data_IF_258040676524
#
_entry.id   IF_258040676524
#
_cell.length_a   1.000
_cell.length_b   1.000
_cell.length_c   1.000
_cell.angle_alpha   90.00
_cell.angle_beta   90.00
_cell.angle_gamma   90.00
#
_symmetry.space_group_name_H-M   'P 1'
#
loop_
_entity.id
_entity.type
_entity.pdbx_description
1 polymer ?
#
# COMPACT_ATOMS: atom_id res chain seq x y z
N UNK A 1 -39.30 35.69 53.25
CA UNK A 1 -38.91 34.59 52.31
C UNK A 1 -38.40 34.81 51.26
N UNK A 2 -37.48 34.39 51.16
CA UNK A 2 -36.78 34.86 49.35
C UNK A 2 -36.80 33.13 49.03
N UNK A 3 -37.08 33.36 47.73
CA UNK A 3 -37.33 31.97 47.17
C UNK A 3 -35.82 31.99 45.91
N UNK A 4 -34.45 31.52 46.43
CA UNK A 4 -33.37 31.28 45.79
C UNK A 4 -33.54 30.53 44.10
N UNK A 5 -33.97 30.61 42.94
CA UNK A 5 -34.28 30.13 42.05
C UNK A 5 -32.92 29.74 41.64
N UNK A 6 -32.49 28.32 41.59
CA UNK A 6 -31.08 28.11 41.30
C UNK A 6 -31.45 27.66 39.44
N UNK A 7 -30.90 28.34 38.67
CA UNK A 7 -30.93 27.90 37.28
C UNK A 7 -29.38 27.14 36.98
N UNK A 8 -29.91 25.86 36.65
CA UNK A 8 -28.91 25.02 36.36
C UNK A 8 -28.87 25.16 34.94
N UNK A 9 -28.11 25.66 34.33
CA UNK A 9 -26.86 25.31 32.99
C UNK A 9 -26.91 24.52 32.48
N UNK A 10 -27.40 23.73 31.58
CA UNK A 10 -27.10 22.31 31.24
C UNK A 10 -26.16 22.70 30.01
N UNK A 11 -25.14 22.79 29.96
CA UNK A 11 -23.91 22.46 29.33
C UNK A 11 -23.98 21.48 27.94
N UNK A 12 -24.94 21.52 27.14
CA UNK A 12 -24.32 20.15 25.92
C UNK A 12 -23.38 20.50 25.52
N UNK A 13 -22.32 19.39 25.37
CA UNK A 13 -21.22 19.65 24.53
C UNK A 13 -21.76 18.84 23.43
N UNK A 14 -21.46 19.62 22.28
CA UNK A 14 -21.52 18.83 21.14
C UNK A 14 -20.50 18.12 20.76
N UNK A 15 -20.25 17.19 21.15
CA UNK A 15 -19.14 16.10 20.44
C UNK A 15 -19.61 16.26 18.83
N UNK A 16 -18.39 16.90 18.54
CA UNK A 16 -17.89 16.66 16.72
C UNK A 16 -17.76 15.81 16.02
N UNK A 17 -19.16 14.94 16.16
CA UNK A 17 -19.11 13.55 14.92
C UNK A 17 -17.98 13.88 13.90
N UNK A 18 -16.80 13.94 13.40
CA UNK A 18 -16.36 13.59 12.31
C UNK A 18 -16.59 12.50 11.30
N UNK A 19 -17.32 13.12 10.52
CA UNK A 19 -17.32 11.77 9.44
C UNK A 19 -16.78 11.17 8.89
N UNK A 20 -15.99 9.47 8.96
CA UNK A 20 -15.40 9.44 8.42
C UNK A 20 -15.41 9.36 6.29
N UNK A 21 -14.19 9.79 6.52
CA UNK A 21 -13.63 10.08 4.58
C UNK A 21 -13.40 8.82 4.02
N UNK A 22 -14.13 8.27 2.96
CA UNK A 22 -13.78 6.80 2.86
C UNK A 22 -13.28 7.34 1.03
N UNK A 23 -11.90 6.91 0.57
CA UNK A 23 -11.32 6.54 -0.41
C UNK A 23 -11.25 5.49 -1.39
N UNK A 24 -11.12 5.42 -2.94
CA UNK A 24 -10.94 3.92 -3.43
C UNK A 24 -9.88 4.57 -4.46
N UNK A 25 -8.80 3.88 -4.38
CA UNK A 25 -7.53 3.95 -5.58
C UNK A 25 -8.17 4.02 -6.75
N UNK A 26 -7.70 4.84 -7.64
CA UNK A 26 -8.04 4.84 -9.06
C UNK A 26 -6.91 4.34 -9.41
N UNK A 27 -7.06 3.01 -10.72
CA UNK A 27 -6.08 2.45 -11.27
C UNK A 27 -5.56 2.89 -12.35
N UNK A 28 -6.25 3.81 -13.19
CA UNK A 28 -5.99 4.68 -14.18
C UNK A 28 -4.77 5.62 -13.67
N UNK A 29 -4.77 5.93 -13.01
CA UNK A 29 -3.85 7.32 -12.32
C UNK A 29 -2.89 6.32 -11.38
N UNK A 30 -2.66 5.14 -10.76
CA UNK A 30 -2.11 4.55 -9.95
C UNK A 30 -0.95 3.32 -10.64
N UNK A 31 0.21 3.23 -10.07
CA UNK A 31 1.14 2.16 -10.61
C UNK A 31 1.61 1.66 -8.79
N UNK A 32 1.73 -0.04 -9.27
CA UNK A 32 2.23 -0.80 -8.24
C UNK A 32 3.52 -1.56 -8.60
N UNK A 33 5.21 -0.95 -8.59
CA UNK A 33 5.96 -1.71 -9.24
C UNK A 33 6.63 -2.23 -8.44
N UNK A 34 7.58 -2.94 -9.15
CA UNK A 34 8.57 -3.31 -8.02
C UNK A 34 10.08 -3.51 -9.15
N UNK A 35 11.17 -3.73 -8.13
CA UNK A 35 12.35 -3.97 -8.84
C UNK A 35 13.73 -4.87 -7.83
N UNK A 36 14.04 -5.91 -8.84
CA UNK A 36 14.94 -6.90 -8.23
C UNK A 36 15.97 -6.85 -8.78
N UNK A 37 17.31 -7.30 -7.96
CA UNK A 37 18.75 -7.06 -8.67
C UNK A 37 19.20 -8.42 -9.44
N UNK A 38 19.35 -8.16 -10.57
CA UNK A 38 19.83 -9.91 -11.32
C UNK A 38 21.14 -9.88 -11.87
N UNK A 39 21.86 -11.16 -12.11
CA UNK A 39 22.90 -11.44 -11.90
C UNK A 39 23.93 -10.34 -10.96
N UNK A 40 23.83 -9.58 -9.91
CA UNK A 40 24.43 -8.85 -9.31
C UNK A 40 24.92 -7.72 -10.11
N UNK A 41 24.50 -7.31 -11.29
CA UNK A 41 25.18 -5.80 -12.40
C UNK A 41 23.81 -5.60 -12.64
N UNK A 42 22.73 -5.92 -12.62
CA UNK A 42 21.97 -5.61 -13.24
C UNK A 42 20.50 -5.28 -12.12
N UNK A 43 19.22 -4.63 -13.30
CA UNK A 43 18.18 -4.74 -12.11
C UNK A 43 16.92 -5.28 -13.08
N UNK A 44 16.16 -5.85 -12.73
CA UNK A 44 14.52 -6.37 -13.67
C UNK A 44 13.44 -5.26 -12.71
N UNK A 45 12.88 -5.01 -13.42
CA UNK A 45 11.55 -4.15 -12.97
C UNK A 45 10.41 -5.13 -13.74
N UNK A 46 9.64 -4.74 -12.60
CA UNK A 46 7.84 -5.35 -13.37
C UNK A 46 6.86 -4.57 -12.37
N UNK A 47 6.14 -4.88 -12.71
CA UNK A 47 4.39 -4.37 -12.34
C UNK A 47 3.38 -5.29 -12.28
N UNK A 48 2.52 -4.99 -11.13
CA UNK A 48 1.14 -5.18 -11.00
C UNK A 48 0.16 -4.20 -12.02
N UNK A 49 -0.51 -4.85 -13.01
CA UNK A 49 -1.89 -4.01 -13.91
C UNK A 49 -2.82 -4.09 -12.80
N UNK A 50 -3.34 -5.12 -12.21
CA UNK A 50 -4.30 -4.95 -11.44
C UNK A 50 -4.39 -5.17 -10.13
N UNK A 51 -5.14 -4.32 -9.57
CA UNK A 51 -5.06 -3.76 -7.85
C UNK A 51 -6.41 -3.18 -7.62
N UNK A 52 -6.65 -3.24 -5.98
CA UNK A 52 -7.85 -2.37 -5.87
C UNK A 52 -7.18 -1.76 -4.66
N UNK A 53 -7.71 -0.85 -3.94
CA UNK A 53 -7.35 -0.45 -2.36
C UNK A 53 -8.25 0.77 -2.03
N UNK A 54 -8.42 0.60 -0.63
CA UNK A 54 -9.15 1.20 0.07
C UNK A 54 -8.19 2.29 1.18
N UNK A 55 -8.98 3.41 1.54
CA UNK A 55 -8.40 4.55 2.75
C UNK A 55 -9.56 4.82 3.25
N UNK A 56 -9.81 4.99 4.52
CA UNK A 56 -10.45 5.42 5.59
C UNK A 56 -9.66 6.42 6.47
N UNK A 57 -10.29 7.54 6.43
CA UNK A 57 -9.74 8.56 7.65
C UNK A 57 -11.18 9.90 8.26
N UNK A 58 -10.43 9.90 9.34
CA UNK A 58 -11.17 10.83 10.36
C UNK A 58 -10.70 12.58 10.10
N UNK A 59 -9.41 12.02 9.85
CA UNK A 59 -8.63 13.57 10.30
C UNK A 59 -8.04 13.88 8.58
N UNK A 60 -8.07 15.52 8.61
CA UNK A 60 -7.90 15.55 7.28
C UNK A 60 -6.34 15.70 6.85
N UNK A 61 -5.11 15.38 7.99
CA UNK A 61 -3.85 15.26 7.97
C UNK A 61 -3.90 13.57 7.54
N UNK A 62 -4.67 12.65 7.44
CA UNK A 62 -4.25 11.23 7.31
C UNK A 62 -3.66 11.06 8.09
N UNK A 63 -3.54 11.28 9.70
CA UNK A 63 -2.60 10.20 10.89
C UNK A 63 -3.63 9.02 11.21
N UNK A 64 -4.61 9.10 10.81
CA UNK A 64 -5.66 8.20 11.42
C UNK A 64 -5.94 7.15 10.21
N UNK A 65 -5.35 7.43 9.26
CA UNK A 65 -5.38 6.76 8.19
C UNK A 65 -5.30 4.85 8.04
N UNK A 66 -6.40 4.19 7.55
CA UNK A 66 -6.66 2.89 7.44
C UNK A 66 -6.98 2.93 6.38
N UNK A 67 -6.30 1.62 5.82
CA UNK A 67 -5.50 1.11 4.11
C UNK A 67 -5.26 -0.24 4.16
N UNK A 68 -6.28 -0.53 2.84
CA UNK A 68 -6.56 -2.10 2.63
C UNK A 68 -6.69 -1.57 1.22
N UNK A 69 -5.14 -3.28 0.51
CA UNK A 69 -5.11 -2.82 -0.69
C UNK A 69 -4.39 -4.08 -1.35
N UNK A 70 -4.88 -4.44 -2.57
CA UNK A 70 -4.84 -6.29 -2.69
C UNK A 70 -4.45 -6.27 -4.10
N UNK A 71 -3.85 -6.35 -4.48
CA UNK A 71 -3.12 -6.97 -5.74
C UNK A 71 -3.64 -8.30 -6.40
N UNK A 72 -3.98 -8.48 -7.62
CA UNK A 72 -4.00 -9.30 -8.48
C UNK A 72 -2.91 -10.07 -9.12
N UNK A 73 -2.37 -11.09 -7.99
CA UNK A 73 -0.93 -11.31 -8.70
C UNK A 73 -0.70 -12.01 -10.42
N UNK A 74 -1.52 -12.49 -10.73
CA UNK A 74 -1.71 -12.91 -12.24
C UNK A 74 -1.29 -11.76 -13.14
N UNK A 75 -1.52 -10.57 -12.55
CA UNK A 75 -1.51 -9.27 -13.62
C UNK A 75 0.00 -9.24 -13.59
N UNK A 76 0.88 -9.27 -12.93
CA UNK A 76 2.11 -9.62 -13.09
C UNK A 76 2.68 -9.64 -14.53
N UNK A 77 3.61 -8.62 -14.60
CA UNK A 77 3.99 -7.77 -15.98
C UNK A 77 5.53 -7.71 -15.80
N UNK A 78 6.63 -8.04 -16.59
CA UNK A 78 7.85 -7.76 -16.53
C UNK A 78 8.63 -7.78 -18.03
N UNK A 79 7.20 -7.51 -19.05
CA UNK A 79 7.83 -7.31 -20.65
C UNK A 79 8.46 -8.40 -21.23
N UNK A 80 8.22 -9.42 -20.21
CA UNK A 80 8.43 -10.97 -20.84
C UNK A 80 8.21 -11.91 -20.55
N UNK A 81 7.35 -12.73 -21.46
CA UNK A 81 5.87 -13.84 -21.11
C UNK A 81 6.42 -14.70 -20.71
N UNK A 82 7.55 -15.55 -20.51
CA UNK A 82 8.58 -16.43 -20.16
C UNK A 82 8.62 -16.55 -19.14
N UNK A 83 8.92 -15.10 -18.50
CA UNK A 83 10.02 -15.05 -16.75
C UNK A 83 8.26 -14.73 -16.10
N UNK A 84 7.36 -13.83 -16.89
CA UNK A 84 6.24 -13.85 -15.96
C UNK A 84 5.46 -15.28 -15.95
N UNK A 85 5.55 -16.08 -16.78
CA UNK A 85 4.80 -17.60 -16.50
C UNK A 85 5.42 -18.12 -15.47
N UNK A 86 7.06 -18.03 -15.40
CA UNK A 86 7.29 -18.19 -14.38
C UNK A 86 7.18 -17.58 -13.10
N UNK A 87 7.41 -16.56 -12.80
CA UNK A 87 7.10 -15.83 -11.81
C UNK A 87 5.50 -16.06 -11.55
N UNK A 88 4.07 -16.81 -11.98
CA UNK A 88 3.17 -16.90 -11.92
C UNK A 88 3.41 -18.50 -11.65
N UNK A 89 3.96 -20.10 -11.51
CA UNK A 89 4.04 -20.88 -11.11
C UNK A 89 4.61 -21.40 -9.53
N UNK A 90 4.56 -22.61 -8.97
CA UNK A 90 5.30 -22.68 -7.24
C UNK A 90 6.35 -22.23 -7.26
N UNK A 91 7.54 -21.87 -8.02
CA UNK A 91 8.43 -21.46 -8.13
C UNK A 91 8.55 -20.05 -7.26
N UNK A 92 7.80 -19.49 -7.46
CA UNK A 92 7.65 -18.01 -7.02
C UNK A 92 5.67 -17.72 -6.15
N UNK A 93 5.00 -17.04 -7.17
CA UNK A 93 4.10 -16.54 -6.53
C UNK A 93 3.00 -17.66 -6.34
N UNK A 94 2.52 -18.73 -6.82
CA UNK A 94 1.50 -20.00 -7.24
C UNK A 94 0.49 -19.68 -7.11
N UNK A 95 0.38 -18.31 -8.45
CA UNK A 95 -0.98 -17.74 -8.79
C UNK A 95 -2.26 -18.34 -8.70
N UNK A 96 -2.37 -19.63 -8.80
CA UNK A 96 -3.41 -20.52 -8.52
C UNK A 96 -4.16 -21.18 -7.16
N UNK A 97 -2.99 -21.01 -6.62
CA UNK A 97 -3.22 -20.96 -5.06
C UNK A 97 -3.25 -20.29 -4.35
N UNK A 98 -2.50 -18.79 -4.74
CA UNK A 98 -2.45 -17.53 -3.48
C UNK A 98 -2.49 -16.44 -4.96
N UNK A 99 -3.84 -16.05 -5.49
CA UNK A 99 -4.50 -15.32 -6.67
C UNK A 99 -3.79 -13.87 -5.62
N UNK A 100 -4.20 -13.33 -4.55
CA UNK A 100 -3.87 -12.22 -4.22
C UNK A 100 -2.70 -11.90 -3.61
N UNK A 101 -2.22 -10.97 -3.66
CA UNK A 101 -1.54 -10.30 -2.30
C UNK A 101 -2.04 -8.66 -1.81
N UNK A 102 -1.75 -9.00 -0.12
CA UNK A 102 -2.72 -8.33 0.51
C UNK A 102 -1.93 -7.07 2.13
N UNK A 103 -2.32 -6.30 2.10
CA UNK A 103 -1.87 -5.29 2.78
C UNK A 103 -2.84 -4.67 3.76
N UNK A 104 -2.88 -4.46 4.92
CA UNK A 104 -3.57 -3.88 5.93
C UNK A 104 -2.79 -3.20 6.81
N UNK A 105 -3.10 -1.62 6.67
CA UNK A 105 -2.39 -0.96 8.09
C UNK A 105 -2.50 -0.99 9.33
N UNK A 106 -1.85 -0.92 10.07
CA UNK A 106 -2.30 -1.00 11.75
C UNK A 106 -1.77 0.64 12.11
N UNK A 107 -0.80 1.28 11.65
CA UNK A 107 -0.88 3.08 11.21
C UNK A 107 -0.20 3.81 10.37
N UNK A 108 -0.73 5.08 10.78
CA UNK A 108 -0.07 5.80 9.57
C UNK A 108 0.55 7.05 10.34
N UNK A 109 1.49 7.19 10.70
CA UNK A 109 2.10 8.38 11.55
C UNK A 109 2.58 9.34 10.30
N UNK A 110 2.63 10.43 10.83
CA UNK A 110 3.09 11.74 10.63
C UNK A 110 4.63 12.04 10.86
N UNK A 111 5.53 12.13 9.84
CA UNK A 111 6.90 12.76 10.19
C UNK A 111 6.85 14.45 9.95
N UNK A 112 8.27 14.86 9.40
CA UNK A 112 8.21 16.39 8.97
C UNK A 112 7.55 17.07 7.46
N UNK A 113 6.74 17.86 7.50
CA UNK A 113 6.32 18.42 6.45
C UNK A 113 5.62 17.26 5.93
N UNK A 114 5.80 16.24 4.94
CA UNK A 114 4.68 15.69 3.81
C UNK A 114 4.75 14.32 3.83
N UNK A 115 6.00 14.09 4.98
CA UNK A 115 6.43 12.57 5.09
C UNK A 115 5.49 11.72 6.29
N UNK A 116 5.31 10.49 5.95
CA UNK A 116 4.36 9.59 6.61
C UNK A 116 5.84 8.08 7.16
N UNK A 117 5.08 7.67 8.02
CA UNK A 117 5.32 6.35 7.64
C UNK A 117 3.88 5.47 7.71
N UNK A 118 3.50 4.25 6.96
CA UNK A 118 2.82 3.25 6.93
C UNK A 118 2.81 2.52 7.54
N UNK A 119 2.86 1.49 8.79
CA UNK A 119 3.14 0.12 9.03
C UNK A 119 1.98 -0.29 8.76
N UNK A 120 2.08 -1.70 8.41
CA UNK A 120 0.89 -3.03 7.80
C UNK A 120 1.73 -4.44 8.07
N UNK A 121 0.66 -4.86 7.80
CA UNK A 121 0.78 -6.41 7.76
C UNK A 121 0.97 -6.69 6.27
N UNK A 122 1.55 -7.09 5.29
CA UNK A 122 1.40 -7.45 4.35
C UNK A 122 1.92 -8.82 3.85
N UNK A 123 0.73 -9.62 3.27
CA UNK A 123 0.66 -11.32 2.91
C UNK A 123 0.93 -11.13 1.25
N UNK A 124 1.74 -12.33 1.21
CA UNK A 124 2.31 -13.12 -0.15
C UNK A 124 2.24 -14.42 0.26
N UNK A 125 1.54 -15.20 -0.51
CA UNK A 125 1.13 -16.42 -0.92
C UNK A 125 0.15 -16.75 0.84
N UNK A 126 0.92 -17.79 1.55
CA UNK A 126 0.40 -17.72 2.40
C UNK A 126 1.17 -17.51 4.19
N UNK A 127 2.04 -16.26 3.62
CA UNK A 127 3.25 -15.65 4.58
C UNK A 127 2.46 -14.61 5.28
N UNK A 128 2.19 -13.77 6.39
CA UNK A 128 2.29 -12.57 6.69
C UNK A 128 3.25 -12.41 7.11
N UNK A 129 4.19 -11.05 7.12
CA UNK A 129 4.96 -9.92 8.18
C UNK A 129 4.56 -8.60 8.06
N UNK A 130 4.77 -8.19 9.12
CA UNK A 130 4.90 -6.58 9.50
C UNK A 130 5.56 -6.12 8.58
N UNK A 131 5.23 -4.78 8.07
CA UNK A 131 6.25 -4.19 6.69
C UNK A 131 6.24 -2.83 7.21
N UNK A 132 7.25 -1.91 6.62
CA UNK A 132 6.85 -0.31 6.76
C UNK A 132 6.93 0.34 6.01
N UNK A 133 6.33 1.31 5.21
CA UNK A 133 6.36 2.17 4.09
C UNK A 133 6.64 3.48 4.27
N UNK A 134 7.70 4.04 3.35
CA UNK A 134 7.93 5.30 3.55
C UNK A 134 7.18 6.06 2.59
N UNK A 135 6.53 7.04 3.00
CA UNK A 135 4.94 7.34 2.51
C UNK A 135 5.72 9.00 1.97
N UNK A 136 5.00 9.47 0.71
CA UNK A 136 4.83 10.49 0.86
C UNK A 136 3.66 11.32 -0.10
N UNK A 137 2.71 12.19 0.81
CA UNK A 137 1.91 12.77 0.66
C UNK A 137 2.20 13.93 -0.54
N UNK A 138 1.34 13.90 -1.56
CA UNK A 138 1.28 14.15 -2.94
C UNK A 138 0.80 15.66 -3.10
N UNK A 139 -0.56 15.66 -1.98
CA UNK A 139 -1.45 16.66 -2.20
C UNK A 139 -2.70 16.25 -2.30
N UNK A 140 -4.29 17.06 -2.10
CA UNK A 140 -5.10 16.68 -2.68
C UNK A 140 -5.49 18.29 -3.76
N UNK A 141 -6.65 17.50 -4.80
CA UNK A 141 -6.48 18.01 -5.76
C UNK A 141 -8.01 18.03 -6.10
N UNK A 142 -8.86 19.15 -7.17
CA UNK A 142 -10.28 18.86 -7.18
C UNK A 142 -9.96 18.25 -9.01
N UNK A 143 -10.58 17.24 -9.44
CA UNK A 143 -10.86 17.13 -10.77
C UNK A 143 -11.59 17.81 -11.66
N UNK A 144 -11.27 17.19 -13.22
CA UNK A 144 -12.57 18.28 -13.61
C UNK A 144 -13.82 17.96 -13.74
N UNK A 145 -14.14 17.19 -13.11
CA UNK A 145 -15.32 16.34 -12.65
C UNK A 145 -15.86 16.87 -11.39
N UNK A 146 -14.97 17.71 -10.53
CA UNK A 146 -15.30 18.25 -9.49
C UNK A 146 -15.34 17.33 -8.14
N UNK A 147 -14.76 15.63 -8.59
CA UNK A 147 -14.11 14.60 -7.65
C UNK A 147 -12.98 15.36 -6.93
N UNK A 148 -12.58 14.81 -5.52
CA UNK A 148 -11.33 15.42 -4.58
C UNK A 148 -10.71 13.50 -4.90
N UNK A 149 -9.58 14.10 -5.09
CA UNK A 149 -8.44 13.04 -5.63
C UNK A 149 -7.64 13.58 -4.23
N UNK A 150 -6.32 12.89 -4.15
CA UNK A 150 -5.87 12.51 -2.80
C UNK A 150 -4.36 11.80 -3.45
N UNK A 151 -3.09 12.37 -3.34
CA UNK A 151 -1.70 11.42 -4.35
C UNK A 151 -0.84 11.02 -3.12
N UNK A 152 -0.27 10.09 -3.25
CA UNK A 152 0.33 9.05 -2.28
C UNK A 152 1.73 8.65 -3.37
N UNK A 153 2.98 8.49 -2.99
CA UNK A 153 3.47 7.85 -2.83
C UNK A 153 4.23 6.85 -1.72
N UNK A 154 4.30 5.23 -2.14
CA UNK A 154 5.16 4.59 -0.85
C UNK A 154 6.06 3.62 -1.65
N UNK A 155 6.76 3.44 -0.85
CA UNK A 155 8.42 2.57 -0.79
C UNK A 155 8.84 1.94 0.03
N UNK A 156 8.98 0.57 -0.25
CA UNK A 156 9.95 -0.43 0.72
C UNK A 156 10.51 -1.39 0.49
N UNK A 157 11.68 -1.80 0.87
CA UNK A 157 12.34 -3.07 0.56
C UNK A 157 11.63 -4.20 1.71
N UNK A 158 11.72 -5.46 0.85
CA UNK A 158 11.41 -6.56 1.46
C UNK A 158 12.29 -7.99 1.10
N UNK A 159 12.02 -8.18 2.16
CA UNK A 159 13.46 -9.67 1.40
C UNK A 159 12.12 -11.05 1.15
N UNK A 160 12.03 -11.68 -0.47
CA UNK A 160 11.37 -12.60 -0.79
C UNK A 160 11.55 -13.83 -0.47
N UNK A 161 12.08 -14.53 0.55
CA UNK A 161 12.41 -15.32 0.55
C UNK A 161 11.79 -15.03 2.34
N UNK A 162 11.27 -14.52 3.05
CA UNK A 162 10.56 -14.26 3.46
C UNK A 162 9.49 -14.81 3.92
N UNK A 163 9.00 -14.69 2.71
CA UNK A 163 7.71 -15.07 1.96
C UNK A 163 7.69 -15.95 1.13
N UNK A 164 8.53 -16.71 1.22
CA UNK A 164 9.10 -18.56 1.05
C UNK A 164 8.95 -18.45 -0.49
N UNK A 165 9.21 -17.28 -1.43
CA UNK A 165 9.53 -16.90 -2.80
C UNK A 165 11.33 -17.34 -3.14
N UNK A 166 11.50 -18.65 -2.77
CA UNK A 166 12.96 -19.25 -2.67
C UNK A 166 13.84 -19.49 -3.60
N UNK A 167 12.87 -19.41 -4.80
CA UNK A 167 13.84 -20.13 -6.38
C UNK A 167 14.78 -18.93 -6.33
N UNK A 168 15.68 -19.84 -6.75
CA UNK A 168 16.91 -18.99 -6.90
C UNK A 168 18.19 -19.98 -7.99
N UNK A 169 19.02 -19.92 -8.65
CA UNK A 169 20.00 -20.41 -9.58
C UNK A 169 21.68 -19.52 -9.32
N UNK A 170 22.24 -20.44 -8.95
CA UNK A 170 23.71 -20.43 -8.48
C UNK A 170 24.39 -19.56 -9.77
N UNK A 171 24.72 -18.58 -9.91
CA UNK A 171 25.95 -18.00 -11.21
C UNK A 171 27.46 -18.81 -10.68
N UNK A 172 28.05 -19.22 -12.37
CA UNK A 172 29.42 -19.36 -11.67
C UNK A 172 30.26 -19.06 -11.18
N UNK A 173 30.08 -17.45 -10.49
CA UNK A 173 30.55 -16.89 -9.83
C UNK A 173 30.33 -16.87 -8.42
N UNK A 174 29.49 -17.75 -8.13
CA UNK A 174 29.08 -18.32 -6.61
C UNK A 174 28.16 -16.91 -6.53
N UNK A 175 27.82 -16.42 -7.55
CA UNK A 175 26.36 -15.21 -6.84
C UNK A 175 25.24 -15.53 -7.48
N UNK A 176 24.17 -14.80 -6.82
CA UNK A 176 22.40 -15.25 -6.78
C UNK A 176 22.12 -15.03 -8.31
N UNK A 177 21.34 -15.30 -8.82
CA UNK A 177 20.83 -15.00 -10.08
C UNK A 177 19.87 -14.17 -10.17
N UNK A 178 19.15 -14.27 -9.13
CA UNK A 178 18.29 -13.50 -8.52
C UNK A 178 17.89 -12.83 -7.20
N UNK A 179 18.24 -11.42 -6.59
CA UNK A 179 18.26 -10.93 -5.76
C UNK A 179 17.24 -11.29 -4.61
N UNK A 180 17.41 -11.19 -3.24
CA UNK A 180 17.27 -11.44 -2.41
C UNK A 180 15.83 -10.33 -1.99
N UNK A 181 16.12 -9.18 -1.91
CA UNK A 181 15.97 -7.82 -1.37
C UNK A 181 15.44 -7.00 -2.56
N UNK A 182 13.58 -6.95 -2.72
CA UNK A 182 13.24 -6.74 -3.85
C UNK A 182 12.25 -5.18 -2.77
N UNK A 183 12.71 -3.69 -3.84
CA UNK A 183 12.36 -2.67 -3.95
C UNK A 183 10.60 -2.71 -4.55
N UNK A 184 9.36 -2.39 -3.13
CA UNK A 184 8.27 -1.84 -4.23
C UNK A 184 8.40 -0.62 -4.11
N UNK A 185 7.71 -0.30 -5.34
CA UNK A 185 7.55 1.36 -5.53
C UNK A 185 5.77 1.63 -5.75
N UNK A 186 5.03 2.05 -5.13
CA UNK A 186 3.60 2.84 -5.01
C UNK A 186 3.41 4.12 -5.62
N UNK A 187 2.84 4.24 -6.68
CA UNK A 187 2.50 5.76 -6.91
C UNK A 187 0.66 5.83 -7.03
N UNK A 188 0.25 5.99 -6.05
CA UNK A 188 -1.49 5.84 -5.64
C UNK A 188 -1.95 7.08 -5.94
N UNK A 189 -3.00 7.39 -6.85
CA UNK A 189 -4.08 8.55 -6.27
C UNK A 189 -5.73 7.59 -5.45
N UNK A 190 -5.97 8.22 -5.05
CA UNK A 190 -7.39 8.11 -4.43
C UNK A 190 -8.01 9.07 -4.78
N UNK A 191 -9.85 8.69 -4.97
CA UNK A 191 -10.53 9.35 -5.41
C UNK A 191 -11.32 8.93 -4.32
N UNK A 192 -12.31 10.20 -3.63
CA UNK A 192 -13.30 10.45 -2.40
C UNK A 192 -14.34 9.77 -3.03
N UNK A 193 -14.85 8.69 -1.78
CA UNK A 193 -16.02 8.05 -2.25
C UNK A 193 -17.62 8.69 -2.49
N UNK A 194 -18.15 8.52 -2.94
CA UNK A 194 -19.58 9.79 -3.21
C UNK A 194 -20.58 8.79 -2.01
#
# INVERSE_FOLDING_TARGET
MKKLMIAAALVLTQSALFAQTKWNVDPAHSSAKFTVTHLVISEVEGNFKTFKGTMVNTKPDFTDANVDFSIDVASINTDNEMRDKHLKSDDFFNTEKYPNMIFKSTSMKKLAGNKYTLTGNLTIRDVTKPVKFDVTYGGTAKDAYGNTKVGFKANTVINRFDYGLKWNAATEAGGATVGKDVTIDLKLEFAQAK
#
